data_IF_125748967906
#
_entry.id   IF_125748967906
#
_cell.length_a   1.000
_cell.length_b   1.000
_cell.length_c   1.000
_cell.angle_alpha   90.00
_cell.angle_beta   90.00
_cell.angle_gamma   90.00
#
_symmetry.space_group_name_H-M   'P 1'
#
loop_
_entity.id
_entity.type
_entity.pdbx_description
1 polymer ?
#
# COMPACT_ATOMS: atom_id res chain seq x y z
N UNK A 1 -14.83 3.87 4.50
CA UNK A 1 -13.92 3.10 3.57
C UNK A 1 -14.10 1.70 3.93
N UNK A 2 -13.44 1.22 5.22
CA UNK A 2 -14.31 -0.30 5.67
C UNK A 2 -16.08 -0.17 5.40
N UNK A 3 -16.56 0.60 5.27
CA UNK A 3 -17.99 0.00 4.80
C UNK A 3 -18.24 -0.04 3.89
N UNK A 4 -17.36 0.52 2.02
CA UNK A 4 -16.96 0.70 1.23
C UNK A 4 -15.88 -0.99 0.95
N UNK A 5 -15.38 -1.52 1.49
CA UNK A 5 -14.70 -3.01 1.73
C UNK A 5 -15.89 -3.66 2.04
N UNK A 6 -16.43 -3.72 2.98
CA UNK A 6 -17.99 -4.33 3.29
C UNK A 6 -18.89 -4.87 2.12
N UNK A 7 -19.15 -3.73 1.90
CA UNK A 7 -20.15 -3.34 0.48
C UNK A 7 -19.82 -4.33 -0.70
N UNK A 8 -18.29 -4.16 -0.95
CA UNK A 8 -17.63 -4.48 -2.30
C UNK A 8 -17.23 -6.31 -1.85
N UNK A 9 -17.07 -6.67 -0.72
CA UNK A 9 -16.77 -8.11 -0.27
C UNK A 9 -18.29 -9.12 -0.53
N UNK A 10 -19.48 -7.99 0.17
CA UNK A 10 -20.90 -8.48 -0.02
C UNK A 10 -21.52 -8.43 -1.49
N UNK A 11 -20.93 -7.41 -2.24
CA UNK A 11 -21.36 -7.52 -4.00
C UNK A 11 -20.67 -9.04 -4.46
N UNK A 12 -19.45 -8.82 -3.99
CA UNK A 12 -18.22 -9.82 -4.58
C UNK A 12 -18.95 -11.24 -4.33
N UNK A 13 -19.60 -11.76 -3.38
CA UNK A 13 -20.40 -12.99 -2.64
C UNK A 13 -21.22 -12.94 -3.48
N UNK A 14 -22.37 -12.13 -3.93
CA UNK A 14 -23.33 -12.18 -5.06
C UNK A 14 -23.05 -12.06 -6.20
N UNK A 15 -22.42 -12.46 -6.89
CA UNK A 15 -22.05 -13.14 -8.35
C UNK A 15 -22.93 -12.11 -9.36
N UNK A 16 -22.24 -11.09 -9.29
CA UNK A 16 -22.33 -10.25 -10.29
C UNK A 16 -21.90 -10.36 -11.21
N UNK A 17 -22.68 -10.66 -12.99
CA UNK A 17 -22.10 -10.46 -13.97
C UNK A 17 -20.89 -9.75 -13.72
N UNK A 18 -19.73 -8.90 -13.95
CA UNK A 18 -19.23 -8.34 -14.18
C UNK A 18 -18.65 -7.97 -15.95
N UNK A 19 -19.18 -7.01 -16.75
CA UNK A 19 -18.76 -6.88 -17.93
C UNK A 19 -17.90 -6.32 -17.91
N UNK A 20 -16.20 -6.84 -18.66
CA UNK A 20 -15.27 -5.82 -18.93
C UNK A 20 -15.35 -4.20 -19.54
N UNK A 21 -14.85 -3.24 -18.84
CA UNK A 21 -15.33 -1.84 -19.03
C UNK A 21 -14.09 -1.31 -20.18
N UNK A 22 -15.02 -0.86 -20.96
CA UNK A 22 -14.14 0.22 -21.98
C UNK A 22 -13.55 1.62 -21.53
N UNK A 23 -11.93 1.03 -21.03
CA UNK A 23 -11.44 2.61 -21.09
C UNK A 23 -10.56 3.31 -22.18
N UNK A 24 -10.78 4.83 -22.37
CA UNK A 24 -10.28 5.47 -23.37
C UNK A 24 -9.33 5.59 -22.85
N UNK A 25 -8.16 5.25 -23.49
CA UNK A 25 -6.90 5.99 -22.66
C UNK A 25 -6.07 7.60 -22.78
N UNK A 26 -6.92 8.26 -23.85
CA UNK A 26 -6.77 9.91 -23.56
C UNK A 26 -7.57 10.50 -22.66
N UNK A 27 -8.99 10.26 -22.35
CA UNK A 27 -9.73 10.55 -21.24
C UNK A 27 -9.34 10.38 -20.26
N UNK A 28 -8.92 9.29 -19.78
CA UNK A 28 -7.89 8.30 -18.60
C UNK A 28 -7.02 8.89 -18.24
N UNK A 29 -6.11 9.53 -18.93
CA UNK A 29 -4.40 10.01 -18.96
C UNK A 29 -4.58 11.40 -18.89
N UNK A 30 -6.02 12.08 -19.56
CA UNK A 30 -5.68 13.49 -19.62
C UNK A 30 -6.78 13.64 -17.83
N UNK A 31 -7.74 13.24 -17.35
CA UNK A 31 -7.94 12.88 -15.82
C UNK A 31 -6.52 13.12 -14.72
N UNK A 32 -6.21 11.83 -14.91
CA UNK A 32 -4.87 11.30 -14.28
C UNK A 32 -4.11 12.49 -14.26
N UNK A 33 -3.78 13.93 -15.25
CA UNK A 33 -2.87 14.14 -15.32
C UNK A 33 -3.39 15.56 -14.84
N UNK A 34 -4.85 15.91 -15.20
CA UNK A 34 -5.61 16.89 -13.86
C UNK A 34 -5.61 17.21 -12.76
N UNK A 35 -5.90 15.97 -12.77
CA UNK A 35 -6.71 15.44 -11.18
C UNK A 35 -5.68 15.11 -9.77
N UNK A 36 -4.73 14.10 -10.33
CA UNK A 36 -3.79 13.40 -9.73
C UNK A 36 -2.17 14.15 -9.66
N UNK A 37 -1.54 14.34 -10.74
CA UNK A 37 -0.69 14.82 -11.51
C UNK A 37 -0.30 16.15 -11.84
N UNK A 38 -1.52 16.80 -11.61
CA UNK A 38 -1.59 18.68 -11.92
C UNK A 38 -0.27 18.84 -12.03
N UNK A 39 0.39 18.91 -10.88
CA UNK A 39 1.77 19.09 -10.31
C UNK A 39 3.27 19.22 -11.08
N UNK A 40 3.18 18.26 -11.85
CA UNK A 40 4.13 17.62 -12.98
C UNK A 40 3.47 16.94 -14.14
N UNK A 41 2.29 17.70 -14.45
CA UNK A 41 1.81 17.52 -15.74
C UNK A 41 2.68 17.95 -16.95
N UNK A 42 3.80 19.49 -16.33
CA UNK A 42 4.17 19.84 -17.50
C UNK A 42 5.93 18.84 -17.82
N UNK A 43 6.18 18.04 -17.24
CA UNK A 43 7.25 17.35 -16.98
C UNK A 43 6.79 16.35 -17.61
N UNK A 44 5.60 15.68 -18.18
CA UNK A 44 5.19 14.59 -18.82
C UNK A 44 4.71 14.92 -20.09
N UNK A 45 5.53 13.89 -21.39
CA UNK A 45 5.09 14.22 -22.76
C UNK A 45 4.39 12.80 -23.23
N UNK A 46 3.57 12.57 -23.50
CA UNK A 46 2.43 11.81 -23.91
C UNK A 46 2.40 11.28 -25.57
N UNK A 47 2.46 10.14 -26.24
CA UNK A 47 2.19 10.03 -27.58
C UNK A 47 1.16 9.10 -27.45
N UNK A 48 -0.45 9.22 -27.39
CA UNK A 48 -1.17 7.88 -27.55
C UNK A 48 -1.99 8.10 -28.57
N UNK A 49 -2.06 7.21 -29.41
CA UNK A 49 -2.99 7.13 -30.65
C UNK A 49 -4.48 7.58 -29.71
N UNK A 50 -5.13 8.55 -30.99
CA UNK A 50 -6.29 9.14 -30.40
C UNK A 50 -7.63 7.70 -29.50
N UNK A 51 -7.80 6.75 -30.58
CA UNK A 51 -8.94 5.63 -30.48
C UNK A 51 -8.42 4.46 -29.64
N UNK A 52 -6.85 4.38 -28.82
CA UNK A 52 -6.85 3.60 -28.19
C UNK A 52 -7.30 3.49 -26.70
N UNK A 53 -8.05 2.47 -27.13
CA UNK A 53 -9.00 1.93 -25.75
C UNK A 53 -8.57 0.48 -25.21
N UNK A 54 -8.52 0.16 -23.94
CA UNK A 54 -8.42 -0.93 -23.10
C UNK A 54 -9.18 -1.65 -22.40
N UNK A 55 -10.00 -2.60 -22.90
CA UNK A 55 -10.55 -3.19 -22.08
C UNK A 55 -10.22 -3.77 -20.74
N UNK A 56 -10.80 -3.38 -19.44
CA UNK A 56 -10.29 -3.79 -18.30
C UNK A 56 -11.29 -4.26 -16.85
N UNK A 57 -11.07 -5.54 -16.17
CA UNK A 57 -11.67 -5.84 -15.25
C UNK A 57 -11.50 -5.17 -14.18
N UNK A 58 -12.85 -4.52 -13.22
CA UNK A 58 -12.48 -3.47 -12.02
C UNK A 58 -11.47 -4.73 -11.15
N UNK A 59 -12.26 -6.33 -11.33
CA UNK A 59 -11.73 -6.98 -9.99
C UNK A 59 -10.12 -7.71 -10.74
N UNK A 60 -9.54 -7.47 -11.84
CA UNK A 60 -7.98 -7.46 -12.27
C UNK A 60 -6.93 -6.55 -11.29
N UNK A 61 -7.73 -5.17 -11.12
CA UNK A 61 -7.18 -4.11 -10.02
C UNK A 61 -5.81 -4.78 -8.95
N UNK A 62 -6.34 -5.90 -8.21
CA UNK A 62 -5.87 -6.31 -7.01
C UNK A 62 -4.39 -6.87 -7.50
N UNK A 63 -4.60 -8.03 -9.10
CA UNK A 63 -3.53 -8.41 -9.33
C UNK A 63 -2.57 -7.57 -10.34
N UNK A 64 -3.03 -6.12 -10.31
CA UNK A 64 -1.88 -5.12 -11.35
C UNK A 64 -1.27 -4.93 -9.79
N UNK A 65 -1.69 -4.86 -8.55
CA UNK A 65 -0.48 -4.64 -7.52
C UNK A 65 0.41 -5.88 -7.16
N UNK A 66 -0.47 -6.47 -7.51
CA UNK A 66 0.57 -8.06 -7.31
C UNK A 66 1.72 -7.71 -8.31
N UNK A 67 1.29 -7.76 -9.33
CA UNK A 67 2.32 -7.65 -10.65
C UNK A 67 3.03 -6.46 -10.86
N UNK A 68 2.98 -5.48 -10.34
CA UNK A 68 3.65 -4.40 -9.45
C UNK A 68 4.98 -5.08 -8.63
N UNK A 69 4.42 -5.16 -7.50
CA UNK A 69 5.04 -5.37 -6.86
C UNK A 69 6.12 -6.84 -6.95
N UNK A 70 5.50 -8.20 -7.72
CA UNK A 70 6.23 -9.06 -8.16
C UNK A 70 7.58 -8.42 -8.61
N UNK A 71 7.26 -7.71 -9.70
CA UNK A 71 8.40 -6.87 -10.76
C UNK A 71 9.44 -5.98 -10.06
N UNK A 72 9.00 -5.02 -9.10
CA UNK A 72 9.56 -4.13 -8.79
C UNK A 72 11.07 -4.13 -7.73
N UNK A 73 12.31 -3.81 -7.72
CA UNK A 73 13.23 -3.99 -7.28
C UNK A 73 13.07 -3.28 -5.90
N UNK A 74 12.82 -1.85 -5.61
CA UNK A 74 12.49 -1.35 -4.57
C UNK A 74 11.23 -0.58 -4.93
N UNK A 75 10.81 -0.45 -3.35
CA UNK A 75 9.45 0.75 -3.53
C UNK A 75 9.25 1.79 -2.66
N UNK A 76 8.57 3.09 -3.18
CA UNK A 76 8.30 4.19 -2.28
C UNK A 76 6.70 3.96 -1.99
N UNK A 77 6.59 3.35 -0.66
CA UNK A 77 5.12 3.27 0.25
C UNK A 77 4.31 4.67 0.55
N UNK A 78 3.52 4.57 0.36
CA UNK A 78 2.47 5.30 1.48
C UNK A 78 2.33 4.65 3.00
N UNK A 79 2.69 5.21 3.87
CA UNK A 79 1.86 4.44 5.51
C UNK A 79 0.52 3.87 5.15
N UNK A 80 0.81 2.47 4.98
CA UNK A 80 -0.81 1.89 5.41
C UNK A 80 -0.38 0.36 5.35
N UNK A 81 -1.47 -0.58 4.41
CA UNK A 81 -1.25 -1.84 4.77
C UNK A 81 -0.74 -2.03 3.61
N UNK A 82 -0.32 -0.99 2.14
CA UNK A 82 0.49 -1.21 1.92
C UNK A 82 2.05 -1.26 1.65
N UNK A 83 2.29 -1.25 2.97
CA UNK A 83 3.46 -1.15 3.59
C UNK A 83 4.05 -2.98 4.12
N UNK A 84 3.31 -3.45 4.22
CA UNK A 84 2.95 -4.71 4.54
C UNK A 84 3.09 -6.00 3.45
N UNK A 85 1.75 -5.62 2.75
CA UNK A 85 1.54 -5.98 1.12
C UNK A 85 3.02 -5.88 0.77
N UNK A 86 3.85 -4.90 0.44
CA UNK A 86 5.02 -4.43 -0.23
C UNK A 86 6.59 -5.85 0.74
N UNK A 87 6.50 -5.36 2.02
CA UNK A 87 7.26 -6.32 2.65
C UNK A 87 7.05 -7.70 2.48
N UNK A 88 5.64 -8.54 2.43
CA UNK A 88 5.25 -9.67 2.22
C UNK A 88 5.87 -10.05 0.59
N UNK A 89 5.62 -9.36 0.01
CA UNK A 89 6.31 -9.60 -1.82
C UNK A 89 7.98 -9.73 -1.47
N UNK A 90 8.31 -9.01 -0.69
CA UNK A 90 9.89 -9.21 -0.08
C UNK A 90 10.75 -8.32 -1.43
N UNK A 91 10.18 -7.08 -1.67
CA UNK A 91 10.13 -5.90 -2.04
C UNK A 91 10.96 -4.94 -1.07
N UNK A 92 12.11 -4.21 -0.95
CA UNK A 92 12.85 -3.00 -0.16
C UNK A 92 11.29 -1.98 -0.42
N UNK A 93 11.51 -1.54 0.99
CA UNK A 93 11.28 -0.18 0.76
C UNK A 93 11.68 0.95 1.60
N UNK A 94 10.81 2.31 1.06
CA UNK A 94 11.45 3.19 2.21
C UNK A 94 9.68 4.08 2.38
N UNK A 95 9.46 4.20 3.66
CA UNK A 95 7.94 4.51 3.72
C UNK A 95 7.83 5.99 3.89
N UNK A 96 6.96 6.55 2.91
CA UNK A 96 6.93 7.96 2.85
C UNK A 96 5.86 8.57 3.49
N UNK A 97 5.65 10.05 4.32
CA UNK A 97 4.37 10.32 4.29
C UNK A 97 4.46 11.94 4.74
N UNK A 98 4.12 12.54 3.99
CA UNK A 98 3.69 13.82 3.90
C UNK A 98 2.49 14.18 3.84
N UNK A 99 2.04 14.57 5.32
CA UNK A 99 0.13 14.76 5.29
C UNK A 99 0.56 16.40 4.44
N UNK A 100 -0.83 16.80 4.37
CA UNK A 100 -1.16 18.38 4.40
C UNK A 100 -1.14 19.23 5.53
N UNK A 101 -1.44 20.29 5.19
CA UNK A 101 -1.18 21.61 6.27
C UNK A 101 -2.27 21.08 7.46
N UNK A 102 -1.65 20.56 8.86
CA UNK A 102 -2.41 20.28 9.98
C UNK A 102 -3.72 19.38 9.75
N UNK A 103 -3.21 18.14 9.90
CA UNK A 103 -4.01 17.14 10.62
C UNK A 103 -3.29 17.04 11.78
N UNK A 104 -4.60 17.99 12.95
CA UNK A 104 -3.85 17.31 14.47
C UNK A 104 -4.21 16.16 14.78
N UNK A 105 -5.23 14.99 14.37
CA UNK A 105 -4.99 13.73 14.94
C UNK A 105 -3.79 12.98 14.34
N UNK A 106 -3.03 13.43 13.18
CA UNK A 106 -2.07 12.21 12.79
C UNK A 106 -0.71 13.39 13.28
N UNK A 107 -0.78 14.23 13.99
CA UNK A 107 0.60 14.80 14.88
C UNK A 107 0.19 14.04 16.12
N UNK A 108 -0.92 14.15 16.75
CA UNK A 108 -1.40 13.36 18.43
C UNK A 108 -1.39 11.96 17.97
N UNK A 109 -1.16 11.54 17.02
CA UNK A 109 -0.60 9.43 16.47
C UNK A 109 0.64 10.03 16.75
N UNK A 110 1.61 10.42 15.72
CA UNK A 110 2.93 10.10 16.06
C UNK A 110 3.45 10.95 17.03
N UNK A 111 3.09 12.09 18.04
CA UNK A 111 3.36 11.75 19.34
C UNK A 111 3.57 10.74 20.41
N UNK A 112 2.37 9.71 20.05
CA UNK A 112 2.01 8.49 20.61
C UNK A 112 2.66 6.93 20.55
N UNK A 113 3.38 6.75 18.95
CA UNK A 113 3.69 5.80 18.68
C UNK A 113 5.13 5.98 18.03
N UNK A 114 6.00 5.11 18.05
CA UNK A 114 6.97 4.95 17.85
C UNK A 114 7.38 4.69 16.62
N UNK A 115 6.81 4.18 15.72
CA UNK A 115 6.89 3.73 14.24
C UNK A 115 4.99 4.15 13.68
N UNK A 116 4.81 4.67 12.28
CA UNK A 116 4.12 4.67 11.41
C UNK A 116 3.66 3.40 10.76
N UNK A 117 4.36 2.59 10.21
CA UNK A 117 4.44 1.74 9.36
C UNK A 117 4.08 0.18 10.31
N UNK A 118 3.12 -0.25 9.43
CA UNK A 118 2.66 -1.58 10.02
C UNK A 118 4.12 -2.89 10.19
N UNK A 119 4.84 -2.38 9.25
CA UNK A 119 6.54 -3.08 9.07
C UNK A 119 7.33 -3.48 10.55
N UNK A 120 6.90 -1.82 10.75
CA UNK A 120 8.59 -1.28 12.05
C UNK A 120 7.20 -1.72 13.33
N UNK A 121 5.91 -1.21 13.14
CA UNK A 121 4.77 -1.59 14.25
C UNK A 121 4.72 -3.04 14.74
N UNK A 122 4.76 -3.94 13.69
CA UNK A 122 4.53 -5.29 14.17
C UNK A 122 5.78 -5.65 14.39
N UNK A 123 7.05 -5.65 13.65
CA UNK A 123 8.52 -6.19 14.36
C UNK A 123 8.87 -5.05 15.64
N UNK A 124 8.63 -4.31 15.90
CA UNK A 124 8.74 -3.40 17.41
C UNK A 124 10.39 -2.69 17.23
N UNK A 125 10.72 -2.52 16.27
CA UNK A 125 12.55 -1.78 15.37
C UNK A 125 12.06 -1.35 13.72
N UNK A 126 12.86 -0.69 14.00
CA UNK A 126 13.35 0.17 12.45
C UNK A 126 13.88 -0.96 11.55
N UNK A 127 12.71 -1.49 10.69
CA UNK A 127 12.71 -2.46 9.85
C UNK A 127 13.04 -1.92 8.16
N UNK A 128 12.48 -0.55 8.16
CA UNK A 128 11.95 0.12 6.92
C UNK A 128 12.24 1.51 7.12
N UNK A 129 12.78 2.61 6.82
CA UNK A 129 13.09 3.81 6.43
C UNK A 129 11.37 4.72 6.36
N UNK A 130 11.55 5.34 7.77
CA UNK A 130 9.89 6.54 7.69
C UNK A 130 10.77 7.50 7.54
N UNK A 131 10.23 8.23 5.99
CA UNK A 131 10.50 9.73 5.82
C UNK A 131 9.45 10.58 5.88
N UNK A 132 9.69 11.23 7.41
CA UNK A 132 7.66 11.66 7.96
C UNK A 132 8.34 13.44 7.73
N UNK A 133 7.11 14.14 6.53
CA UNK A 133 7.14 15.41 7.22
C UNK A 133 8.04 16.27 5.76
N UNK A 134 8.89 16.94 7.08
CA UNK A 134 9.92 17.96 6.12
C UNK A 134 11.63 16.75 6.15
N UNK A 135 11.38 15.61 6.82
CA UNK A 135 12.33 14.58 5.68
C UNK A 135 11.62 13.43 4.95
N UNK A 136 10.33 13.44 4.60
CA UNK A 136 10.17 13.31 3.43
C UNK A 136 10.76 14.13 1.79
N UNK A 137 11.94 14.77 2.31
CA UNK A 137 12.17 15.35 1.09
C UNK A 137 13.35 14.58 -0.21
N UNK A 138 13.69 15.34 -1.47
CA UNK A 138 14.25 14.32 -2.35
C UNK A 138 15.68 14.27 -2.08
N UNK A 139 16.18 14.71 -1.59
CA UNK A 139 17.54 14.11 -0.86
C UNK A 139 17.40 12.99 0.33
N UNK A 140 17.00 13.02 1.32
CA UNK A 140 16.48 11.98 2.29
C UNK A 140 15.94 10.97 1.02
N UNK A 141 14.54 10.97 0.36
CA UNK A 141 13.95 10.28 -0.49
C UNK A 141 15.55 9.21 -1.25
N UNK A 142 16.00 10.27 -1.71
CA UNK A 142 17.07 9.49 -2.86
C UNK A 142 18.02 8.70 -2.14
N UNK A 143 19.00 9.18 -0.99
CA UNK A 143 19.69 8.20 -0.35
C UNK A 143 19.55 6.89 0.34
N UNK A 144 18.21 7.48 1.01
CA UNK A 144 17.28 5.88 1.70
C UNK A 144 17.30 5.05 0.62
N UNK A 145 16.78 4.83 -0.43
CA UNK A 145 16.29 4.71 -1.96
C UNK A 145 17.35 3.97 -2.44
N UNK A 146 18.45 4.91 -2.65
CA UNK A 146 20.02 4.28 -3.14
C UNK A 146 20.42 2.93 -2.10
N UNK A 147 20.37 2.92 -1.29
CA UNK A 147 20.40 1.83 -0.18
C UNK A 147 20.33 0.53 -0.31
N UNK A 148 18.58 0.67 -0.60
CA UNK A 148 17.61 -0.54 -0.57
C UNK A 148 18.08 -1.45 -1.99
N UNK A 149 18.36 -0.55 -2.95
CA UNK A 149 18.55 -1.33 -3.80
C UNK A 149 19.90 -2.27 -4.26
N UNK A 150 20.71 -2.32 -3.54
CA UNK A 150 21.24 -3.43 -3.42
C UNK A 150 22.11 -3.48 -2.11
N UNK A 151 22.93 -4.60 -1.94
CA UNK A 151 24.30 -4.46 0.10
C UNK A 151 23.50 -4.54 0.46
N UNK A 152 23.93 -4.75 1.64
CA UNK A 152 23.96 -4.89 3.48
C UNK A 152 22.80 -4.82 3.81
N UNK A 153 22.10 -2.88 3.48
CA UNK A 153 20.55 -2.44 3.98
C UNK A 153 19.71 -3.21 3.50
N UNK A 154 19.53 -3.66 2.15
CA UNK A 154 18.96 -4.10 1.27
C UNK A 154 18.78 -5.85 2.25
N UNK A 155 19.91 -6.28 1.84
CA UNK A 155 19.86 -8.12 2.65
C UNK A 155 19.70 -8.34 3.89
N UNK A 156 19.22 -6.77 4.93
CA UNK A 156 18.87 -7.15 6.38
C UNK A 156 17.98 -6.57 6.31
N UNK A 157 17.31 -6.19 5.17
CA UNK A 157 15.64 -5.37 5.11
C UNK A 157 15.01 -6.77 4.88
N UNK A 158 15.43 -7.69 3.76
CA UNK A 158 14.67 -9.16 3.55
C UNK A 158 15.13 -10.07 4.30
N UNK A 159 15.88 -10.18 5.37
CA UNK A 159 15.83 -10.87 6.13
C UNK A 159 14.63 -10.49 6.95
N UNK A 160 14.51 -9.61 7.64
CA UNK A 160 13.76 -8.74 8.41
C UNK A 160 12.52 -9.17 7.57
N UNK A 161 12.02 -9.31 7.17
CA UNK A 161 10.83 -9.67 6.13
C UNK A 161 10.60 -11.13 6.25
N UNK A 162 11.62 -11.91 5.92
CA UNK A 162 11.30 -13.64 6.46
C UNK A 162 10.81 -13.35 8.07
N UNK A 163 11.49 -12.59 8.61
CA UNK A 163 10.96 -12.39 10.30
C UNK A 163 9.49 -12.40 10.60
N UNK A 164 9.33 -11.03 10.12
CA UNK A 164 7.94 -10.31 9.61
C UNK A 164 6.88 -11.65 8.83
N UNK A 165 7.05 -12.02 7.92
CA UNK A 165 6.07 -13.25 7.38
C UNK A 165 5.89 -14.34 8.54
N UNK A 166 6.92 -14.62 9.22
CA UNK A 166 6.26 -15.50 10.47
C UNK A 166 5.44 -15.30 11.41
N UNK A 167 5.67 -13.84 11.90
CA UNK A 167 5.19 -13.00 12.93
C UNK A 167 3.80 -12.85 12.52
N UNK A 168 3.42 -12.68 11.34
CA UNK A 168 2.22 -12.76 10.73
C UNK A 168 1.26 -14.02 10.64
N UNK A 169 2.00 -15.04 10.74
CA UNK A 169 1.41 -16.55 10.72
C UNK A 169 0.34 -16.71 9.69
N UNK A 170 -0.33 -18.05 9.88
CA UNK A 170 -1.20 -17.89 8.82
C UNK A 170 -2.84 -17.28 9.15
N UNK A 171 -3.18 -17.48 7.68
CA UNK A 171 -4.08 -16.82 7.27
C UNK A 171 -5.81 -17.31 8.18
N UNK A 172 -6.64 -16.42 8.39
CA UNK A 172 -8.16 -16.46 8.78
C UNK A 172 -7.47 -15.68 10.50
N UNK A 173 -7.34 -15.15 10.50
CA UNK A 173 -7.55 -14.26 12.06
C UNK A 173 -8.64 -13.56 12.20
N UNK A 174 -9.11 -13.23 11.30
CA UNK A 174 -10.97 -12.66 10.91
C UNK A 174 -11.86 -13.69 12.14
N UNK A 175 -11.58 -15.01 11.06
CA UNK A 175 -12.65 -16.43 11.35
C UNK A 175 -11.92 -16.95 12.88
N UNK A 176 -10.66 -16.67 13.34
CA UNK A 176 -10.27 -16.75 15.32
C UNK A 176 -10.88 -15.76 16.04
N UNK A 177 -10.77 -14.75 15.35
CA UNK A 177 -11.27 -12.94 16.47
C UNK A 177 -12.64 -13.82 16.55
N UNK A 178 -13.77 -14.05 15.08
CA UNK A 178 -15.34 -14.22 15.54
C UNK A 178 -15.30 -15.61 15.95
N UNK A 179 -14.76 -16.79 16.23
CA UNK A 179 -14.91 -17.48 16.88
C UNK A 179 -14.75 -17.01 18.72
N UNK A 180 -13.92 -16.48 18.80
CA UNK A 180 -13.53 -16.07 20.24
C UNK A 180 -14.84 -15.13 20.52
N UNK A 181 -15.27 -14.29 19.95
CA UNK A 181 -16.39 -13.26 20.28
C UNK A 181 -17.66 -14.24 20.31
N UNK A 182 -17.82 -14.87 19.68
CA UNK A 182 -19.36 -15.99 19.63
C UNK A 182 -18.82 -16.66 20.65
N UNK A 183 -17.76 -16.80 21.53
CA UNK A 183 -17.40 -17.79 22.31
C UNK A 183 -17.57 -17.22 23.71
N UNK A 184 -17.31 -15.93 23.12
CA UNK A 184 -17.26 -15.37 24.83
C UNK A 184 -18.65 -14.73 25.34
N UNK A 185 -19.35 -14.43 24.11
CA UNK A 185 -20.89 -14.28 24.51
C UNK A 185 -21.84 -15.52 24.75
N UNK A 186 -21.10 -16.60 24.50
CA UNK A 186 -21.82 -17.62 25.12
C UNK A 186 -21.58 -18.60 26.54
N UNK A 187 -20.20 -17.71 27.14
CA UNK A 187 -20.20 -18.44 28.19
C UNK A 187 -21.02 -18.47 28.89
N UNK A 188 -21.20 -18.99 29.89
CA UNK A 188 -22.45 -19.13 31.28
C UNK A 188 -21.80 -18.78 32.32
N UNK A 189 -22.52 -17.84 32.68
CA UNK A 189 -21.67 -16.39 33.76
C UNK A 189 -20.76 -17.20 35.42
#
# INVERSE_FOLDING_TARGET
RLDLIIDDILQMSRRKSISPQQLVLVDWFNRLLNDDLASIKQFIQLQIQPDTSVWFDPLQLQHILVNLLQNAHAALVASGTATLETALFKVPQVVLYRGGAISVGIARLVIKIRFISLVNLIMDKKVVEELIQQDCNTQNISAHLKQIVEGKEREAMLQNYEELANLMGSAGASERTAKLIVKFLTLPA
#
